data_IF_071436552295
#
_entry.id   IF_071436552295
#
_cell.length_a   1.000
_cell.length_b   1.000
_cell.length_c   1.000
_cell.angle_alpha   90.00
_cell.angle_beta   90.00
_cell.angle_gamma   90.00
#
_symmetry.space_group_name_H-M   'P 1'
#
loop_
_entity.id
_entity.type
_entity.pdbx_description
1 polymer ?
#
# COMPACT_ATOMS: atom_id res chain seq x y z
N UNK A 1 -0.60 -23.22 35.95
CA UNK A 1 -0.63 -23.22 34.36
C UNK A 1 -1.20 -21.65 34.15
N UNK A 2 -0.52 -21.17 33.71
CA UNK A 2 -0.65 -19.87 33.25
C UNK A 2 -1.10 -19.50 31.44
N UNK A 3 -2.53 -19.38 31.59
CA UNK A 3 -3.70 -19.74 30.39
C UNK A 3 -3.48 -17.96 29.62
N UNK A 4 -2.61 -18.00 28.66
CA UNK A 4 -2.61 -16.64 28.19
C UNK A 4 -3.79 -16.37 27.07
N UNK A 5 -4.48 -15.39 27.11
CA UNK A 5 -5.61 -15.46 26.40
C UNK A 5 -5.02 -14.46 25.29
N UNK A 6 -4.99 -15.17 24.13
CA UNK A 6 -4.68 -14.09 23.05
C UNK A 6 -5.72 -14.10 22.64
N UNK A 7 -5.88 -12.66 22.79
CA UNK A 7 -7.23 -11.90 21.87
C UNK A 7 -6.99 -12.34 20.62
N UNK A 8 -7.93 -12.91 19.78
CA UNK A 8 -7.59 -12.78 18.71
C UNK A 8 -8.35 -11.40 17.63
N UNK A 9 -7.67 -10.82 18.07
CA UNK A 9 -7.42 -9.43 17.26
C UNK A 9 -8.18 -9.87 16.08
N UNK A 10 -9.63 -9.54 15.87
CA UNK A 10 -10.44 -9.64 13.96
C UNK A 10 -9.64 -8.17 13.75
N UNK A 11 -8.97 -8.43 12.92
CA UNK A 11 -8.14 -7.08 12.15
C UNK A 11 -8.92 -7.10 10.82
N UNK A 12 -10.25 -6.27 10.91
CA UNK A 12 -11.05 -6.37 9.80
C UNK A 12 -10.51 -6.51 8.56
N UNK A 13 -10.55 -7.00 7.24
CA UNK A 13 -10.09 -7.14 5.81
C UNK A 13 -10.61 -5.87 4.90
N UNK A 14 -9.73 -4.60 5.21
CA UNK A 14 -10.55 -3.57 4.26
C UNK A 14 -9.97 -3.51 2.74
N UNK A 15 -10.79 -2.66 2.44
CA UNK A 15 -10.75 -2.79 0.89
C UNK A 15 -10.46 -1.30 0.23
N UNK A 16 -9.52 -0.99 -0.60
CA UNK A 16 -8.53 -0.10 -1.08
C UNK A 16 -8.85 0.29 -2.42
N UNK A 17 -8.71 1.55 -2.80
CA UNK A 17 -8.55 2.21 -4.05
C UNK A 17 -7.30 2.31 -4.70
N UNK A 18 -6.35 1.81 -4.92
CA UNK A 18 -5.15 1.59 -5.52
C UNK A 18 -4.56 2.14 -6.95
N UNK A 19 -3.93 3.29 -7.30
CA UNK A 19 -3.51 3.71 -8.51
C UNK A 19 -2.24 3.94 -8.73
N UNK A 20 -1.20 3.75 -9.89
CA UNK A 20 0.00 4.09 -9.79
C UNK A 20 -0.36 5.43 -10.36
N UNK A 21 0.44 6.40 -9.78
CA UNK A 21 0.45 7.79 -9.87
C UNK A 21 1.64 8.55 -10.90
N UNK A 22 2.99 8.02 -10.45
CA UNK A 22 4.15 8.57 -10.76
C UNK A 22 4.99 7.92 -11.85
N UNK A 23 4.38 7.18 -12.16
CA UNK A 23 4.95 5.96 -13.30
C UNK A 23 3.76 5.69 -14.11
N UNK A 24 4.60 5.41 -15.35
CA UNK A 24 3.50 5.30 -16.71
C UNK A 24 3.53 3.19 -16.28
N UNK A 25 1.94 2.98 -16.55
CA UNK A 25 1.31 1.21 -16.60
C UNK A 25 0.96 0.94 -17.41
N UNK A 26 1.32 0.02 -18.09
CA UNK A 26 -0.23 -1.04 -19.20
C UNK A 26 -1.34 -0.52 -19.19
N UNK A 27 -1.95 -0.53 -19.96
CA UNK A 27 -3.43 0.07 -20.17
C UNK A 27 -4.14 -0.97 -19.16
N UNK A 28 -3.99 -1.77 -18.98
CA UNK A 28 -4.71 -2.55 -17.96
C UNK A 28 -4.70 -2.21 -17.02
N UNK A 29 -3.37 -1.77 -16.28
CA UNK A 29 -2.97 -1.66 -14.98
C UNK A 29 -3.52 -0.10 -14.90
N UNK A 30 -3.95 0.95 -16.04
CA UNK A 30 -4.31 1.59 -15.87
C UNK A 30 -5.39 2.51 -14.53
N UNK A 31 -5.58 3.46 -14.32
CA UNK A 31 -6.88 3.71 -12.92
C UNK A 31 -6.38 3.48 -11.51
N UNK A 32 -8.08 3.00 -10.73
CA UNK A 32 -7.85 2.76 -9.61
C UNK A 32 -7.92 0.88 -9.77
N UNK A 33 -7.25 -0.08 -8.93
CA UNK A 33 -7.59 -1.01 -8.63
C UNK A 33 -7.91 -1.40 -7.41
N UNK A 34 -9.03 -2.10 -6.93
CA UNK A 34 -9.65 -2.92 -5.48
C UNK A 34 -8.58 -3.71 -4.95
N UNK A 35 -7.75 -3.52 -4.13
CA UNK A 35 -7.00 -4.49 -3.24
C UNK A 35 -7.70 -4.46 -1.65
N UNK A 36 -7.38 -5.80 -1.21
CA UNK A 36 -7.85 -5.93 0.20
C UNK A 36 -6.45 -6.38 0.48
N UNK A 37 -6.56 -5.60 2.15
CA UNK A 37 -5.21 -5.95 3.08
C UNK A 37 -5.76 -5.67 4.15
N UNK A 38 -5.24 -6.26 5.30
CA UNK A 38 -5.47 -6.11 7.06
C UNK A 38 -4.63 -5.19 7.68
N UNK A 39 -3.57 -4.82 7.01
CA UNK A 39 -2.65 -3.91 7.29
C UNK A 39 -1.96 -2.85 6.65
N UNK A 40 -1.29 -1.88 6.37
CA UNK A 40 -0.71 -1.07 5.48
C UNK A 40 0.65 -1.61 4.80
N UNK A 41 1.08 -2.45 5.56
CA UNK A 41 2.55 -3.38 5.20
C UNK A 41 1.65 -4.52 4.16
N UNK A 42 1.02 -5.16 4.72
CA UNK A 42 0.17 -6.80 3.89
C UNK A 42 -0.45 -5.75 2.26
N UNK A 43 -0.53 -4.33 2.37
CA UNK A 43 -1.49 -3.46 1.35
C UNK A 43 -0.32 -3.10 0.27
N UNK A 44 1.01 -3.01 1.08
CA UNK A 44 2.23 -2.44 0.32
C UNK A 44 2.83 -3.57 -0.37
N UNK A 45 2.95 -4.83 -0.21
CA UNK A 45 3.35 -6.15 -0.55
C UNK A 45 2.11 -6.79 -1.35
N UNK A 46 0.84 -6.08 -1.30
CA UNK A 46 -0.10 -7.13 -2.09
C UNK A 46 0.10 -5.75 -3.66
N UNK A 47 0.29 -4.27 -3.32
CA UNK A 47 0.24 -3.29 -4.31
C UNK A 47 2.06 -4.04 -5.27
N UNK A 48 2.76 -4.21 -4.38
CA UNK A 48 4.58 -4.53 -5.32
C UNK A 48 3.81 -5.81 -6.05
N UNK A 49 3.39 -6.66 -5.48
CA UNK A 49 2.87 -8.21 -6.45
C UNK A 49 1.63 -8.23 -7.48
N UNK A 50 0.68 -7.00 -7.23
CA UNK A 50 0.04 -6.83 -8.55
C UNK A 50 0.25 -5.89 -9.99
N UNK A 51 1.49 -5.27 -9.09
CA UNK A 51 2.40 -4.14 -10.17
C UNK A 51 3.88 -5.04 -10.71
N UNK A 52 3.76 -6.35 -10.85
CA UNK A 52 4.86 -6.51 -10.47
C UNK A 52 6.35 -5.98 -10.27
N UNK A 53 6.43 -5.54 -8.75
CA UNK A 53 7.31 -4.76 -8.22
C UNK A 53 8.39 -5.30 -7.09
N UNK A 54 8.01 -6.53 -7.09
CA UNK A 54 8.59 -7.17 -6.05
C UNK A 54 10.02 -7.63 -6.31
N UNK A 55 10.36 -7.69 -7.57
CA UNK A 55 11.53 -8.32 -7.91
C UNK A 55 12.47 -7.38 -8.48
N UNK A 56 12.31 -6.00 -7.99
CA UNK A 56 13.37 -4.63 -8.63
C UNK A 56 13.50 -4.09 -7.45
N UNK A 57 15.24 -4.28 -6.93
CA UNK A 57 16.07 -4.05 -6.00
C UNK A 57 16.34 -2.51 -6.17
N UNK A 58 16.28 -2.05 -7.12
CA UNK A 58 16.57 -0.17 -7.32
C UNK A 58 15.27 0.96 -7.29
N UNK A 59 14.29 0.36 -6.31
CA UNK A 59 13.39 0.91 -6.30
C UNK A 59 12.72 0.98 -5.10
N UNK A 60 12.03 1.97 -4.75
CA UNK A 60 11.21 2.08 -3.42
C UNK A 60 9.59 2.27 -3.89
N UNK A 61 9.12 1.54 -3.57
CA UNK A 61 7.33 1.50 -3.69
C UNK A 61 6.53 1.84 -2.18
N UNK A 62 6.12 2.94 -2.46
CA UNK A 62 5.11 3.83 -1.09
C UNK A 62 3.97 4.29 -0.82
N UNK A 63 3.53 3.88 -0.16
CA UNK A 63 1.72 4.36 -0.28
C UNK A 63 1.48 5.78 -0.02
N UNK A 64 0.56 6.66 -0.62
CA UNK A 64 0.53 8.04 -0.37
C UNK A 64 -1.75 8.56 -0.21
N UNK A 65 -2.05 9.24 0.70
CA UNK A 65 -3.24 9.31 0.49
C UNK A 65 -3.23 10.63 -0.94
N UNK A 66 -4.38 9.99 -1.56
CA UNK A 66 -5.40 10.59 -3.18
C UNK A 66 -5.17 12.02 -2.54
N UNK A 67 -4.39 13.03 -1.99
CA UNK A 67 -4.49 14.18 -2.59
C UNK A 67 -3.84 15.02 -3.23
N UNK A 68 -4.37 16.29 -3.89
CA UNK A 68 -3.54 16.78 -5.16
C UNK A 68 -1.85 17.56 -3.74
N UNK A 69 -2.46 18.03 -2.57
CA UNK A 69 -1.24 18.55 -2.13
C UNK A 69 -1.21 18.13 -1.01
N UNK A 70 0.14 17.89 -0.19
CA UNK A 70 0.21 17.62 1.07
C UNK A 70 0.13 16.10 1.54
N UNK A 71 0.08 15.33 0.51
CA UNK A 71 -0.42 13.62 0.61
C UNK A 71 0.48 13.17 2.02
N UNK A 72 -0.23 12.14 2.64
CA UNK A 72 0.44 11.58 3.76
C UNK A 72 1.02 10.04 3.13
N UNK A 73 1.96 10.37 3.37
CA UNK A 73 2.32 8.56 3.72
C UNK A 73 2.04 7.48 4.56
N UNK A 74 1.25 6.38 3.84
CA UNK A 74 0.67 5.73 4.45
C UNK A 74 1.45 4.29 5.05
N UNK A 75 2.46 3.76 4.18
CA UNK A 75 2.64 2.23 4.46
C UNK A 75 4.18 2.53 5.55
N UNK A 76 3.57 3.72 6.58
CA UNK A 76 4.64 4.32 7.57
C UNK A 76 3.91 3.52 8.73
N UNK A 77 2.50 4.01 8.49
CA UNK A 77 1.73 3.84 9.78
C UNK A 77 1.37 2.05 10.63
N UNK A 78 1.07 2.56 11.69
CA UNK A 78 0.30 1.37 12.10
C UNK A 78 -1.12 1.30 11.40
N UNK A 79 -1.36 1.29 11.44
CA UNK A 79 -2.89 1.77 10.57
C UNK A 79 -3.57 2.50 9.28
N UNK A 80 -4.25 2.31 8.77
CA UNK A 80 -4.41 3.52 7.71
C UNK A 80 -5.42 3.87 8.04
N UNK A 81 -5.85 5.47 8.45
CA UNK A 81 -6.91 6.21 8.48
C UNK A 81 -8.03 5.59 8.16
N UNK A 82 -9.64 5.95 8.47
CA UNK A 82 -11.25 5.46 7.62
C UNK A 82 -10.96 6.46 6.01
N UNK A 83 -10.48 7.39 6.61
CA UNK A 83 -10.55 8.75 5.23
C UNK A 83 -9.58 8.43 4.43
N UNK A 84 -8.67 7.48 3.98
CA UNK A 84 -7.86 7.37 3.09
C UNK A 84 -7.77 5.67 2.38
N UNK A 85 -9.32 5.85 1.62
CA UNK A 85 -9.80 4.65 1.05
C UNK A 85 -8.88 4.39 -0.61
N UNK A 86 -8.95 5.77 -0.83
CA UNK A 86 -7.83 6.17 -2.11
C UNK A 86 -6.80 6.60 -1.68
N UNK A 87 -5.82 5.47 -2.61
CA UNK A 87 -4.26 5.40 -2.34
C UNK A 87 -3.70 5.51 -3.57
N UNK A 88 -2.75 6.48 -3.79
CA UNK A 88 -1.36 6.55 -4.64
C UNK A 88 -0.41 5.77 -4.19
N UNK A 89 -0.13 5.24 -5.37
CA UNK A 89 1.63 4.28 -5.52
C UNK A 89 2.52 5.19 -6.35
N UNK A 90 3.43 5.44 -5.39
CA UNK A 90 4.48 5.90 -5.63
C UNK A 90 6.03 4.79 -5.98
N UNK A 91 6.90 4.95 -7.19
CA UNK A 91 8.15 4.66 -7.02
C UNK A 91 9.02 5.61 -7.51
N UNK A 92 10.09 5.01 -6.62
CA UNK A 92 11.23 6.08 -6.70
C UNK A 92 12.52 5.07 -6.89
N UNK A 93 13.35 5.36 -7.77
CA UNK A 93 14.82 4.93 -8.05
C UNK A 93 15.33 4.94 -6.80
N UNK A 94 16.41 4.59 -6.34
CA UNK A 94 16.97 3.74 -5.68
C UNK A 94 18.54 4.15 -5.83
N UNK A 95 19.07 5.52 -6.03
CA UNK A 95 20.68 5.34 -6.56
C UNK A 95 20.96 4.68 -5.28
N UNK A 96 21.89 3.86 -5.43
CA UNK A 96 23.64 3.32 -4.55
C UNK A 96 24.24 4.01 -4.67
N UNK A 97 24.52 5.05 -3.66
CA UNK A 97 25.89 5.86 -3.85
C UNK A 97 26.81 4.81 -4.03
#
# INVERSE_FOLDING_TARGET
>A
MKVFYVDEVDVPLRAYYVKMDNMNVPANLKGYKLIQALSPKDLLESVKRYYGLENCPNISVQLWSAQMYGGTRLDTMDEIPKQYEFIWVRVYIINKG
#
